data_IF_720911226548
#
_entry.id   IF_720911226548
#
_cell.length_a   1.000
_cell.length_b   1.000
_cell.length_c   1.000
_cell.angle_alpha   90.00
_cell.angle_beta   90.00
_cell.angle_gamma   90.00
#
_symmetry.space_group_name_H-M   'P 1'
#
loop_
_entity.id
_entity.type
_entity.pdbx_description
1 polymer ?
#
# COMPACT_ATOMS: atom_id res chain seq x y z
N UNK A 1 -3.92 -18.76 -7.55
CA UNK A 1 -4.99 -17.75 -8.08
C UNK A 1 -6.46 -17.88 -6.89
N UNK A 2 -6.45 -18.93 -6.61
CA UNK A 2 -7.87 -18.87 -5.42
C UNK A 2 -8.30 -17.62 -4.25
N UNK A 3 -6.95 -17.24 -3.70
CA UNK A 3 -6.52 -16.28 -2.93
C UNK A 3 -6.43 -14.92 -3.33
N UNK A 4 -6.29 -14.10 -4.66
CA UNK A 4 -5.41 -13.21 -5.03
C UNK A 4 -6.52 -12.41 -4.95
N UNK A 5 -7.27 -12.60 -5.49
CA UNK A 5 -8.94 -11.52 -5.57
C UNK A 5 -9.47 -11.04 -4.18
N UNK A 6 -9.36 -11.89 -3.26
CA UNK A 6 -10.13 -12.38 -1.86
C UNK A 6 -9.53 -11.50 -1.15
N UNK A 7 -7.87 -10.79 -1.37
CA UNK A 7 -7.51 -9.71 -0.37
C UNK A 7 -7.07 -8.29 -1.08
N UNK A 8 -7.37 -7.03 -0.53
CA UNK A 8 -6.95 -6.02 -0.86
C UNK A 8 -6.10 -4.88 0.40
N UNK A 9 -5.12 -4.62 -0.25
CA UNK A 9 -4.35 -2.91 0.55
C UNK A 9 -4.89 -1.93 0.71
N UNK A 10 -5.14 -2.05 1.95
CA UNK A 10 -5.99 -0.48 2.00
C UNK A 10 -4.88 0.50 2.20
N UNK A 11 -4.64 1.67 1.68
CA UNK A 11 -4.04 2.33 1.86
C UNK A 11 -4.56 4.23 2.21
N UNK A 12 -3.95 5.55 2.17
CA UNK A 12 -3.91 6.21 2.74
C UNK A 12 -3.57 7.25 1.84
N UNK A 13 -3.82 7.95 0.61
CA UNK A 13 -3.30 9.63 0.06
C UNK A 13 -2.72 10.67 1.22
N UNK A 14 -1.29 10.32 1.56
CA UNK A 14 -0.79 11.40 2.03
C UNK A 14 -0.81 12.64 1.46
N UNK A 15 -0.24 12.89 0.38
CA UNK A 15 0.17 13.97 -0.44
C UNK A 15 0.13 13.54 -1.91
N UNK A 16 -0.53 15.03 -2.28
CA UNK A 16 -0.27 15.53 -4.00
C UNK A 16 0.72 15.99 -4.78
N UNK A 17 1.28 15.45 -5.33
CA UNK A 17 2.94 16.52 -5.91
C UNK A 17 2.38 16.38 -7.83
N UNK A 18 2.34 17.53 -8.01
CA UNK A 18 2.89 17.77 -9.35
C UNK A 18 4.28 18.21 -9.71
N UNK A 19 4.84 17.78 -10.40
CA UNK A 19 6.52 17.29 -11.16
C UNK A 19 6.72 17.60 -12.16
N UNK A 20 6.87 19.24 -12.94
CA UNK A 20 6.62 19.14 -14.66
C UNK A 20 5.55 18.52 -15.01
N UNK A 21 5.29 17.44 -15.53
CA UNK A 21 4.31 16.98 -16.78
C UNK A 21 2.99 15.86 -15.98
N UNK A 22 4.16 15.49 -14.47
CA UNK A 22 3.41 14.37 -14.26
C UNK A 22 3.30 14.24 -12.40
N UNK A 23 2.17 13.97 -12.20
CA UNK A 23 1.27 13.47 -10.87
C UNK A 23 1.97 12.60 -10.26
N UNK A 24 2.03 13.01 -8.89
CA UNK A 24 2.17 11.86 -8.11
C UNK A 24 1.02 11.63 -6.80
N UNK A 25 0.48 10.42 -6.67
CA UNK A 25 -0.12 10.37 -5.40
C UNK A 25 1.07 9.38 -4.59
N UNK A 26 1.33 10.41 -3.57
CA UNK A 26 2.23 9.48 -2.72
C UNK A 26 1.19 9.18 -1.30
N UNK A 27 1.12 7.88 -0.76
CA UNK A 27 0.62 7.17 0.26
C UNK A 27 1.31 6.15 1.23
N UNK A 28 0.66 5.95 2.07
CA UNK A 28 1.10 5.22 3.11
C UNK A 28 1.56 3.63 3.22
N UNK A 29 1.02 3.38 2.43
CA UNK A 29 1.92 2.03 2.04
C UNK A 29 2.81 2.67 0.31
N UNK A 30 3.68 1.05 0.80
CA UNK A 30 4.81 1.34 -0.17
C UNK A 30 5.03 -0.28 -0.23
N UNK A 31 6.20 -0.29 -1.62
CA UNK A 31 6.86 -1.80 -2.53
C UNK A 31 7.32 -2.64 -0.66
N UNK A 32 7.24 -2.39 0.58
CA UNK A 32 7.58 -2.84 1.62
C UNK A 32 6.20 -3.86 2.05
N UNK A 33 4.77 -3.38 1.72
CA UNK A 33 3.67 -4.00 2.07
C UNK A 33 2.92 -4.67 0.89
N UNK A 34 3.72 -4.40 -0.38
CA UNK A 34 3.16 -4.85 -1.79
C UNK A 34 4.29 -4.89 -3.05
N UNK A 35 5.34 -5.85 -3.14
CA UNK A 35 6.55 -5.70 -3.69
C UNK A 35 6.32 -6.27 -5.18
N UNK A 36 5.01 -6.65 -5.59
CA UNK A 36 4.50 -7.02 -6.46
C UNK A 36 5.12 -5.93 -8.34
N UNK A 37 4.35 -4.84 -8.09
CA UNK A 37 4.39 -3.91 -8.88
C UNK A 37 6.04 -3.12 -8.99
N UNK A 38 6.55 -3.31 -8.00
CA UNK A 38 8.59 -3.27 -7.62
C UNK A 38 9.12 -3.96 -8.43
N UNK A 39 8.55 -5.19 -8.23
CA UNK A 39 9.55 -6.62 -8.81
C UNK A 39 9.16 -7.22 -9.53
N UNK A 40 7.86 -7.12 -10.03
CA UNK A 40 7.41 -8.10 -11.48
C UNK A 40 6.76 -7.09 -12.26
N UNK A 41 6.28 -5.82 -12.09
CA UNK A 41 5.49 -4.75 -12.62
C UNK A 41 4.29 -5.83 -13.05
N UNK A 42 4.03 -6.07 -11.89
CA UNK A 42 2.17 -6.84 -11.86
C UNK A 42 1.48 -5.59 -11.75
N UNK A 43 0.36 -5.66 -12.70
CA UNK A 43 -0.60 -4.90 -12.29
C UNK A 43 -1.67 -5.29 -11.48
N UNK A 44 -1.96 -3.87 -10.51
CA UNK A 44 -2.89 -4.05 -8.78
C UNK A 44 -3.94 -3.04 -9.53
N UNK A 45 -5.54 -3.01 -9.68
CA UNK A 45 -6.34 -2.03 -9.80
C UNK A 45 -5.98 -1.05 -8.64
N UNK A 46 -6.35 0.12 -8.43
CA UNK A 46 -6.43 0.77 -7.47
C UNK A 46 -7.46 1.72 -7.85
N UNK A 47 -8.43 2.04 -6.80
CA UNK A 47 -9.60 2.50 -6.56
C UNK A 47 -9.86 3.21 -5.98
N UNK A 48 -10.06 4.66 -5.78
CA UNK A 48 -11.10 5.33 -4.34
C UNK A 48 -11.99 4.80 -3.69
N UNK A 49 -11.39 4.42 -1.88
CA UNK A 49 -12.54 3.99 -1.30
C UNK A 49 -14.07 4.82 -1.01
N UNK A 50 -13.84 5.98 -1.57
CA UNK A 50 -15.01 7.36 -1.61
C UNK A 50 -15.36 7.78 -3.34
N UNK A 51 -16.28 7.94 -3.48
CA UNK A 51 -16.29 8.92 -5.01
C UNK A 51 -16.65 10.41 -4.05
N UNK A 52 -15.69 11.16 -4.98
CA UNK A 52 -15.64 12.66 -4.77
C UNK A 52 -15.89 13.30 -6.01
N UNK A 53 -16.54 14.83 -5.78
CA UNK A 53 -17.08 15.45 -6.87
C UNK A 53 -15.93 16.06 -7.31
N UNK A 54 -14.29 15.26 -6.95
CA UNK A 54 -13.19 16.12 -7.88
C UNK A 54 -12.71 15.55 -9.38
N UNK A 55 -12.63 15.93 -10.33
CA UNK A 55 -12.18 15.58 -11.82
C UNK A 55 -11.23 14.37 -11.48
N UNK A 56 -11.20 13.50 -12.30
CA UNK A 56 -10.13 12.37 -12.19
C UNK A 56 -8.72 12.60 -12.74
N UNK A 57 -7.61 12.73 -12.49
CA UNK A 57 -6.55 12.73 -13.14
C UNK A 57 -5.05 11.70 -13.33
N UNK A 58 -4.48 11.55 -13.90
CA UNK A 58 -3.43 10.44 -14.03
C UNK A 58 -2.83 10.33 -13.11
N UNK A 59 -2.38 9.52 -12.06
CA UNK A 59 -1.26 9.86 -11.33
C UNK A 59 -0.19 8.59 -11.29
N UNK A 60 0.74 8.70 -10.88
CA UNK A 60 1.93 7.82 -10.38
C UNK A 60 1.79 7.49 -8.92
N UNK A 61 0.91 6.35 -8.63
CA UNK A 61 0.79 5.78 -7.28
C UNK A 61 2.06 5.36 -6.43
N UNK A 62 2.93 6.21 -5.51
CA UNK A 62 3.82 6.05 -5.03
C UNK A 62 3.96 5.94 -3.41
N UNK A 63 4.67 5.05 -3.04
CA UNK A 63 5.42 4.84 -1.31
C UNK A 63 6.15 6.08 -0.67
N UNK A 64 6.34 5.97 0.39
CA UNK A 64 6.93 6.89 1.15
C UNK A 64 8.93 6.47 1.30
N UNK A 65 8.67 5.84 0.68
CA UNK A 65 10.25 4.87 0.87
C UNK A 65 11.31 5.40 -0.10
N UNK A 66 12.39 5.93 0.03
CA UNK A 66 13.40 6.85 -0.89
C UNK A 66 14.01 5.61 -1.70
N UNK A 67 13.10 5.05 -2.55
CA UNK A 67 13.73 3.73 -3.67
C UNK A 67 12.74 4.37 -4.53
N UNK A 68 13.66 4.55 -5.87
CA UNK A 68 12.90 4.79 -7.64
C UNK A 68 11.97 3.81 -7.66
N UNK A 69 12.52 2.80 -7.41
CA UNK A 69 11.47 1.62 -7.46
C UNK A 69 10.08 1.55 -6.84
N UNK A 70 9.52 2.38 -5.67
CA UNK A 70 8.80 2.65 -4.40
C UNK A 70 7.36 2.90 -5.48
N UNK A 71 7.14 2.15 -6.31
CA UNK A 71 5.92 2.59 -7.26
C UNK A 71 4.52 1.48 -7.12
N UNK A 72 3.24 1.55 -6.93
CA UNK A 72 2.59 0.77 -6.48
C UNK A 72 1.89 0.47 -8.14
N UNK A 73 1.65 2.40 -9.05
CA UNK A 73 1.08 2.09 -10.09
C UNK A 73 1.07 3.32 -10.99
N UNK A 74 1.23 3.02 -12.06
CA UNK A 74 2.00 4.43 -13.02
C UNK A 74 0.32 4.70 -13.74
N UNK A 75 0.53 5.50 -14.06
CA UNK A 75 -1.00 6.53 -15.10
C UNK A 75 -1.96 5.96 -14.75
N UNK A 76 -2.34 6.06 -13.18
CA UNK A 76 -3.43 5.61 -13.02
C UNK A 76 -4.67 6.72 -13.04
N UNK A 77 -5.64 6.60 -13.37
CA UNK A 77 -7.01 7.59 -13.29
C UNK A 77 -7.92 7.67 -12.09
N UNK A 78 -7.31 8.86 -11.32
CA UNK A 78 -7.98 8.59 -9.96
C UNK A 78 -8.41 9.90 -9.79
N UNK A 79 -9.61 10.13 -8.67
CA UNK A 79 -10.59 11.07 -8.39
C UNK A 79 -10.22 11.00 -6.81
N UNK A 80 -9.00 11.76 -6.73
CA UNK A 80 -8.43 11.35 -4.94
C UNK A 80 -8.46 13.33 -4.51
N UNK A 81 -7.91 13.48 -3.33
CA UNK A 81 -7.42 14.70 -2.62
C UNK A 81 -6.62 13.83 -1.48
N UNK A 82 -5.71 14.24 -1.02
CA UNK A 82 -4.95 14.38 0.53
C UNK A 82 -5.93 13.79 1.50
N UNK A 83 -5.89 12.93 2.23
CA UNK A 83 -6.79 12.25 3.36
C UNK A 83 -7.52 11.20 2.58
N UNK A 84 -7.87 10.87 1.31
CA UNK A 84 -8.33 10.09 0.62
C UNK A 84 -8.12 8.83 0.87
N UNK A 85 -8.97 7.19 1.51
CA UNK A 85 -8.47 6.01 1.22
C UNK A 85 -8.81 5.58 0.08
N UNK A 86 -7.53 4.40 -0.69
CA UNK A 86 -7.32 3.83 -1.68
C UNK A 86 -7.50 2.16 -1.41
N UNK A 87 -7.90 1.55 -2.28
CA UNK A 87 -8.00 0.35 -2.46
C UNK A 87 -6.65 -0.52 -3.13
N UNK A 88 -5.83 -1.21 -3.24
CA UNK A 88 -5.33 -1.70 -4.37
C UNK A 88 -5.60 -3.12 -4.01
N UNK A 89 -6.35 -3.23 -5.70
CA UNK A 89 -6.91 -4.81 -5.78
C UNK A 89 -6.19 -5.95 -5.72
N UNK A 90 -6.80 -7.31 -5.74
CA UNK A 90 -5.82 -8.17 -5.93
C UNK A 90 -4.49 -9.07 -5.27
N UNK A 91 -4.69 -7.90 -4.39
CA UNK A 91 -3.42 -8.06 -2.60
C UNK A 91 -3.17 -9.17 -2.04
N UNK A 92 -4.38 -10.50 -2.37
CA UNK A 92 -4.39 -11.62 -1.56
C UNK A 92 -3.26 -12.45 -1.85
N UNK A 93 -3.10 -12.84 -2.65
CA UNK A 93 -1.80 -13.63 -3.02
C UNK A 93 -0.68 -12.95 -3.06
N UNK A 94 0.61 -13.16 -2.42
CA UNK A 94 1.97 -12.75 -2.23
C UNK A 94 2.08 -10.95 -1.94
N UNK A 95 1.19 -10.67 -1.48
CA UNK A 95 0.62 -9.12 -0.50
C UNK A 95 2.04 -9.91 1.20
N UNK A 96 0.80 -10.26 1.57
CA UNK A 96 2.02 -10.14 3.12
C UNK A 96 2.82 -11.26 3.17
N UNK A 97 2.82 -12.19 2.43
CA UNK A 97 3.85 -13.08 2.40
C UNK A 97 5.31 -12.30 2.33
N UNK A 98 5.16 -11.78 1.20
CA UNK A 98 6.28 -11.07 0.42
C UNK A 98 6.93 -10.14 1.35
N UNK A 99 5.71 -9.12 2.09
CA UNK A 99 6.09 -8.25 2.67
C UNK A 99 7.33 -8.18 3.42
N UNK A 100 7.90 -6.61 3.71
CA UNK A 100 9.27 -6.87 4.43
C UNK A 100 9.27 -5.58 5.62
N UNK A 101 10.42 -5.46 6.21
CA UNK A 101 10.65 -4.66 6.64
C UNK A 101 11.91 -3.76 6.60
N UNK A 102 11.56 -3.61 4.94
CA UNK A 102 12.48 -2.30 4.09
C UNK A 102 11.96 -1.51 5.06
N UNK A 103 13.25 -0.83 4.91
CA UNK A 103 13.40 0.89 5.89
C UNK A 103 12.90 1.08 7.05
N UNK A 104 13.23 0.03 8.14
CA UNK A 104 12.44 -0.42 9.30
C UNK A 104 11.02 -0.46 9.53
N UNK A 105 10.30 -0.21 8.64
CA UNK A 105 8.99 0.12 8.49
C UNK A 105 8.14 -1.35 9.10
N UNK A 106 6.96 -1.01 9.88
CA UNK A 106 6.57 -1.99 10.44
C UNK A 106 5.61 -2.87 9.39
N UNK A 107 5.43 -4.35 9.47
CA UNK A 107 4.23 -4.87 8.69
C UNK A 107 2.62 -4.37 9.02
N UNK A 108 1.72 -3.89 8.26
CA UNK A 108 0.22 -3.64 8.53
C UNK A 108 -0.36 -4.53 9.31
N UNK A 109 -1.21 -4.48 9.78
CA UNK A 109 -2.31 -5.79 10.17
C UNK A 109 -3.40 -6.60 9.24
N UNK A 110 -3.61 -7.51 9.54
CA UNK A 110 -4.17 -7.98 8.74
C UNK A 110 -5.77 -8.57 9.09
N UNK A 111 -6.91 -8.29 8.51
CA UNK A 111 -8.07 -8.50 8.57
C UNK A 111 -9.12 -9.46 7.63
N UNK A 112 -9.67 -10.05 8.61
CA UNK A 112 -10.87 -10.89 7.82
C UNK A 112 -12.13 -10.62 7.52
N UNK A 113 -12.48 -10.43 6.52
CA UNK A 113 -13.82 -9.88 6.77
C UNK A 113 -14.66 -11.14 6.38
N UNK A 114 -15.53 -11.52 6.63
CA UNK A 114 -16.76 -12.55 6.36
C UNK A 114 -18.32 -11.72 6.60
N UNK A 115 -19.33 -11.33 5.65
CA UNK A 115 -20.09 -10.82 5.82
C UNK A 115 -20.15 -9.65 6.65
N UNK A 116 -20.46 -9.09 8.06
CA UNK A 116 -20.40 -7.68 8.28
C UNK A 116 -19.69 -8.16 8.95
N UNK A 117 -18.69 -9.01 9.70
CA UNK A 117 -18.11 -9.09 10.46
C UNK A 117 -16.45 -8.85 10.43
N UNK A 118 -16.08 -7.95 10.76
CA UNK A 118 -14.13 -7.60 10.77
C UNK A 118 -13.51 -8.38 11.94
N UNK A 119 -12.35 -9.22 11.23
CA UNK A 119 -11.99 -9.82 12.35
C UNK A 119 -10.26 -9.63 12.62
N UNK A 120 -9.70 -9.19 12.93
CA UNK A 120 -7.95 -8.72 13.09
C UNK A 120 -7.38 -9.87 13.64
N UNK A 121 -6.65 -10.93 12.03
CA UNK A 121 -5.94 -11.95 12.52
C UNK A 121 -4.61 -11.99 12.45
N UNK A 122 -4.10 -10.41 12.40
CA UNK A 122 -2.50 -10.26 12.60
C UNK A 122 -2.71 -9.12 13.00
N UNK A 123 -1.90 -8.60 14.15
CA UNK A 123 -1.76 -7.28 14.68
C UNK A 123 -0.91 -6.69 13.40
N UNK A 124 -0.84 -5.40 13.19
CA UNK A 124 0.06 -4.40 13.19
C UNK A 124 1.59 -4.78 14.31
N UNK A 125 2.89 -4.50 13.21
CA UNK A 125 3.82 -4.51 14.15
C UNK A 125 4.41 -3.22 14.61
N UNK A 126 4.80 -3.07 15.67
CA UNK A 126 5.72 -1.88 16.06
C UNK A 126 6.66 -1.69 15.86
N UNK A 127 7.73 -0.72 15.84
CA UNK A 127 9.22 -0.43 16.05
C UNK A 127 9.42 -1.29 16.90
N UNK A 128 9.13 -1.37 18.10
CA UNK A 128 9.92 -1.99 19.24
C UNK A 128 10.16 -3.66 18.94
N UNK A 129 9.08 -4.19 18.17
CA UNK A 129 8.27 -5.41 17.69
C UNK A 129 9.85 -6.06 16.94
N UNK A 130 10.26 -5.20 15.76
CA UNK A 130 11.21 -5.08 14.62
C UNK A 130 12.74 -5.50 15.43
N UNK A 131 13.17 -5.06 16.75
CA UNK A 131 14.11 -5.26 17.42
C UNK A 131 14.20 -6.22 18.92
N UNK A 132 12.80 -6.62 19.01
CA UNK A 132 12.46 -7.59 20.70
C UNK A 132 14.02 -8.39 20.29
N UNK A 133 14.60 -9.25 19.13
CA UNK A 133 15.32 -10.65 19.19
C UNK A 133 16.65 -9.80 19.58
N UNK A 134 17.18 -8.47 19.60
CA UNK A 134 18.39 -7.91 19.25
C UNK A 134 19.32 -7.68 20.78
N UNK A 135 19.97 -7.80 20.66
CA UNK A 135 21.38 -7.77 21.97
C UNK A 135 22.17 -6.33 21.44
N UNK A 136 22.40 -5.16 22.18
CA UNK A 136 23.59 -4.25 22.43
C UNK A 136 24.73 -5.32 22.73
N UNK A 137 26.26 -5.31 22.17
CA UNK A 137 27.56 -5.89 22.81
C UNK A 137 27.35 -5.01 23.88
N UNK A 138 27.79 -5.78 25.01
CA UNK A 138 28.09 -5.32 26.02
C UNK A 138 29.74 -5.12 26.41
#
# INVERSE_FOLDING_TARGET
AVVGNAGVLLSRVEYLKLDKDKRFAIVDASMSELIRPALYEAWHEIVPLATRGVPAASYDVVGPVCESSDVLGTDRSLAIAPGDGIAILSAGAYGMVMSSNYNTRPRPCEVVVDGAAATQVRPRETIASLFAGERTLG
#
